data_IF_222386904489
#
_entry.id   IF_222386904489
#
_cell.length_a   1.000
_cell.length_b   1.000
_cell.length_c   1.000
_cell.angle_alpha   90.00
_cell.angle_beta   90.00
_cell.angle_gamma   90.00
#
_symmetry.space_group_name_H-M   'P 1'
#
loop_
_entity.id
_entity.type
_entity.pdbx_description
1 polymer ?
#
# COMPACT_ATOMS: atom_id res chain seq x y z
N UNK A 1 16.05 -7.98 -0.59
CA UNK A 1 15.54 -8.06 -1.77
C UNK A 1 16.06 -8.54 -2.79
N UNK A 2 16.05 -9.59 -3.73
CA UNK A 2 16.61 -10.10 -5.23
C UNK A 2 15.48 -9.40 -6.41
N UNK A 3 16.55 -8.49 -6.80
CA UNK A 3 15.75 -7.39 -7.96
C UNK A 3 15.68 -8.44 -9.03
N UNK A 4 14.48 -9.11 -8.97
CA UNK A 4 14.44 -10.02 -10.29
C UNK A 4 14.11 -8.66 -11.31
N UNK A 5 14.90 -9.23 -12.70
CA UNK A 5 14.62 -8.64 -14.15
C UNK A 5 12.72 -8.94 -14.26
N UNK A 6 12.63 -7.44 -14.08
CA UNK A 6 10.87 -7.89 -14.54
C UNK A 6 10.53 -8.27 -16.07
N UNK A 7 11.62 -7.95 -16.80
CA UNK A 7 11.36 -8.51 -18.22
C UNK A 7 11.74 -9.88 -18.51
N UNK A 8 12.40 -10.22 -17.94
CA UNK A 8 12.27 -12.22 -17.61
C UNK A 8 11.09 -12.99 -17.48
N UNK A 9 10.42 -12.10 -16.53
CA UNK A 9 8.77 -12.78 -15.69
C UNK A 9 7.76 -13.31 -16.97
N UNK A 10 7.34 -14.55 -16.74
CA UNK A 10 6.52 -14.77 -17.49
C UNK A 10 4.82 -13.64 -16.66
N UNK A 11 3.96 -13.82 -17.00
CA UNK A 11 2.60 -13.00 -16.77
C UNK A 11 2.34 -13.03 -15.41
N UNK A 12 2.40 -14.84 -15.28
CA UNK A 12 1.72 -14.60 -14.02
C UNK A 12 2.96 -14.30 -13.00
N UNK A 13 4.41 -14.65 -13.02
CA UNK A 13 5.08 -14.27 -12.12
C UNK A 13 4.71 -12.88 -12.18
N UNK A 14 4.90 -11.97 -12.69
CA UNK A 14 4.64 -10.64 -12.63
C UNK A 14 3.75 -10.29 -11.50
N UNK A 15 2.57 -10.75 -12.22
CA UNK A 15 1.30 -10.68 -11.14
C UNK A 15 1.39 -11.12 -9.59
N UNK A 16 2.35 -12.22 -9.70
CA UNK A 16 2.65 -12.67 -8.19
C UNK A 16 3.47 -11.38 -7.52
N UNK A 17 4.57 -11.43 -8.36
CA UNK A 17 5.70 -10.31 -7.39
C UNK A 17 4.87 -9.36 -7.58
N UNK A 18 3.44 -8.57 -8.57
CA UNK A 18 3.65 -6.93 -7.57
C UNK A 18 2.48 -7.40 -6.30
N UNK A 19 1.08 -8.44 -6.36
CA UNK A 19 0.82 -8.44 -5.11
C UNK A 19 1.53 -8.68 -4.29
N UNK A 20 2.65 -9.77 -4.02
CA UNK A 20 3.95 -9.84 -2.88
C UNK A 20 4.44 -8.24 -2.31
N UNK A 21 4.68 -7.66 -3.46
CA UNK A 21 5.02 -6.60 -3.53
C UNK A 21 3.98 -5.31 -2.59
N UNK A 22 2.77 -5.59 -2.96
CA UNK A 22 1.40 -4.66 -2.68
C UNK A 22 1.36 -5.24 -0.54
N UNK A 23 1.63 -6.17 -0.62
CA UNK A 23 1.12 -7.19 0.76
C UNK A 23 2.48 -6.45 1.59
N UNK A 24 4.09 -6.36 1.04
CA UNK A 24 4.41 -5.39 2.22
C UNK A 24 4.70 -4.06 2.00
N UNK A 25 3.72 -3.45 1.21
CA UNK A 25 3.39 -2.04 1.28
C UNK A 25 2.28 -1.62 2.28
N UNK A 26 1.48 -2.76 2.09
CA UNK A 26 0.12 -2.90 3.52
C UNK A 26 0.43 -3.50 4.64
N UNK A 27 1.72 -4.26 4.83
CA UNK A 27 2.21 -4.36 6.46
C UNK A 27 3.16 -3.13 7.14
N UNK A 28 3.69 -2.51 6.22
CA UNK A 28 4.72 -1.12 6.64
C UNK A 28 3.49 -0.63 7.13
N UNK A 29 2.31 -0.08 6.24
CA UNK A 29 1.26 1.22 6.92
C UNK A 29 0.70 0.44 7.90
N UNK A 30 0.27 -0.76 8.35
CA UNK A 30 -0.42 -1.14 8.83
C UNK A 30 0.71 -1.38 10.53
N UNK A 31 1.57 -1.19 9.87
CA UNK A 31 2.83 -1.29 11.58
C UNK A 31 2.90 -0.11 11.71
N UNK A 32 2.38 0.87 10.89
CA UNK A 32 3.04 2.54 11.24
C UNK A 32 1.62 3.40 11.68
N UNK A 33 0.20 2.34 11.86
CA UNK A 33 -1.03 2.58 12.04
C UNK A 33 -0.72 2.48 13.35
N UNK A 34 -0.44 0.99 13.95
CA UNK A 34 -0.33 0.74 15.12
C UNK A 34 0.34 1.21 15.77
N UNK A 35 1.75 1.23 15.74
CA UNK A 35 2.16 2.45 16.53
C UNK A 35 1.87 3.80 16.83
N UNK A 36 1.08 4.10 16.02
CA UNK A 36 -0.02 5.64 16.05
C UNK A 36 -1.53 5.48 17.03
N UNK A 37 -1.53 4.18 16.93
CA UNK A 37 -2.85 3.64 18.17
C UNK A 37 -2.54 2.14 18.30
N UNK A 38 -1.93 1.91 19.45
CA UNK A 38 -1.56 0.80 20.00
C UNK A 38 -2.71 -0.42 19.99
N UNK A 39 -3.89 0.63 20.87
CA UNK A 39 -5.25 -0.59 20.99
C UNK A 39 -5.85 -0.57 19.63
N UNK A 40 -6.12 -0.52 18.68
CA UNK A 40 -6.92 -0.15 17.64
C UNK A 40 -7.13 -1.60 17.24
N UNK A 41 -8.83 -2.07 17.16
CA UNK A 41 -9.31 -2.48 16.70
C UNK A 41 -9.16 -3.20 14.86
N UNK A 42 -9.18 -4.64 14.89
CA UNK A 42 -8.85 -5.14 13.50
C UNK A 42 -9.15 -4.16 12.21
N UNK A 43 -10.71 -4.20 12.68
CA UNK A 43 -11.68 -3.33 11.27
C UNK A 43 -11.34 -1.92 11.12
N UNK A 44 -10.94 -1.28 12.50
CA UNK A 44 -10.81 0.43 12.68
C UNK A 44 -9.34 0.26 11.79
N UNK A 45 -8.01 -0.80 12.16
CA UNK A 45 -6.87 -0.77 11.48
C UNK A 45 -7.10 -0.67 9.83
N UNK A 46 -8.02 -1.74 9.32
CA UNK A 46 -8.09 -1.94 7.63
C UNK A 46 -8.31 -0.35 6.89
N UNK A 47 -9.71 -0.13 7.93
CA UNK A 47 -9.81 1.75 7.62
C UNK A 47 -9.13 2.37 7.08
N UNK A 48 -8.19 2.86 8.31
CA UNK A 48 -7.15 3.45 8.17
C UNK A 48 -5.88 2.90 7.55
N UNK A 49 -5.34 1.91 7.51
CA UNK A 49 -4.52 1.56 6.13
C UNK A 49 -5.07 1.75 4.54
N UNK A 50 -6.41 1.61 4.37
CA UNK A 50 -7.08 2.07 3.31
C UNK A 50 -7.00 3.19 2.79
N UNK A 51 -7.36 4.35 3.71
CA UNK A 51 -7.00 5.59 3.74
C UNK A 51 -5.86 5.75 3.25
N UNK A 52 -4.62 5.45 3.74
CA UNK A 52 -3.79 5.80 3.57
C UNK A 52 -2.90 5.46 2.34
N UNK A 53 -3.34 4.33 1.58
CA UNK A 53 -3.26 3.66 0.41
C UNK A 53 -4.06 4.35 -0.43
N UNK A 54 -5.14 5.21 -0.48
CA UNK A 54 -5.72 6.08 -1.08
C UNK A 54 -5.17 7.35 -1.20
N UNK A 55 -4.28 7.66 -0.30
CA UNK A 55 -3.89 9.08 -0.29
C UNK A 55 -3.33 9.97 -1.56
N UNK A 56 -2.41 9.27 -2.16
CA UNK A 56 -2.15 9.90 -3.82
C UNK A 56 -3.78 10.01 -4.46
N UNK A 57 -4.62 9.64 -4.50
CA UNK A 57 -5.65 9.89 -5.30
C UNK A 57 -6.20 10.94 -4.86
N UNK A 58 -6.25 10.89 -3.23
CA UNK A 58 -6.64 12.25 -3.03
C UNK A 58 -5.77 13.44 -3.19
N UNK A 59 -4.53 13.29 -3.05
CA UNK A 59 -3.86 14.52 -3.06
C UNK A 59 -4.01 15.17 -4.60
N UNK A 60 -3.98 13.89 -5.75
CA UNK A 60 -3.89 14.35 -7.17
C UNK A 60 -5.08 15.54 -7.33
N UNK A 61 -6.43 14.48 -6.43
CA UNK A 61 -7.64 15.70 -6.46
C UNK A 61 -7.32 17.21 -5.90
N UNK A 62 -6.61 17.24 -5.07
CA UNK A 62 -6.16 18.55 -4.06
C UNK A 62 -5.09 18.97 -5.07
N UNK A 63 -4.48 18.74 -5.62
CA UNK A 63 -3.52 19.61 -7.13
C UNK A 63 -4.39 20.00 -7.87
N UNK A 64 -5.52 19.34 -8.71
CA UNK A 64 -6.16 19.88 -9.16
C UNK A 64 -7.39 20.56 -9.20
N UNK A 65 -7.54 20.87 -8.10
CA UNK A 65 -8.81 22.10 -7.41
C UNK A 65 -8.13 23.33 -6.71
N UNK A 66 -6.54 23.33 -6.77
CA UNK A 66 -5.78 24.51 -6.61
C UNK A 66 -5.46 25.34 -7.25
N UNK A 67 -5.85 25.02 -8.67
CA UNK A 67 -5.20 25.45 -10.04
C UNK A 67 -6.31 26.41 -10.33
#
# INVERSE_FOLDING_TARGET
>A
MRMQDWRRLKPEERVDLAVNMSDVCIRVCAEGVRAQYPNIDEERLIELVRERLMFEKNLRRRSLNLG
#
